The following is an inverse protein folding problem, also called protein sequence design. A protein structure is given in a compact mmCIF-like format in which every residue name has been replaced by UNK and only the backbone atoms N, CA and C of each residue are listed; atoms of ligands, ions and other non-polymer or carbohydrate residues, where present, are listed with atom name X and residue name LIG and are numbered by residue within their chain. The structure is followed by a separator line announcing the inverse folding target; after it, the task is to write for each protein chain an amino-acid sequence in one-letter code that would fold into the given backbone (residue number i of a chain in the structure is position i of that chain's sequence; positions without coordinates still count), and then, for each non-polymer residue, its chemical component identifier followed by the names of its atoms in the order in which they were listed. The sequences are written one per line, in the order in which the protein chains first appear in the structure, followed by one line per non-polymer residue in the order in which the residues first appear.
data_IF_112453467005
#
_entry.id   IF_112453467005
#
_cell.length_a   1.000
_cell.length_b   1.000
_cell.length_c   1.000
_cell.angle_alpha   90.00
_cell.angle_beta   90.00
_cell.angle_gamma   90.00
#
_symmetry.space_group_name_H-M   'P 1'
#
loop_
_entity.id
_entity.type
_entity.pdbx_description
1 polymer ?
#
# COMPACT_ATOMS: atom_id res chain seq x y z
N UNK A 1 -2.19 -15.12 -7.78
CA UNK A 1 -1.04 -14.59 -7.28
C UNK A 1 -1.58 -13.01 -7.39
N UNK A 2 -2.00 -12.45 -5.98
CA UNK A 2 -2.42 -11.23 -5.95
C UNK A 2 -1.74 -10.25 -5.77
N UNK A 3 -1.87 -9.07 -6.99
CA UNK A 3 -1.15 -8.16 -7.41
C UNK A 3 -2.68 -6.53 -7.33
N UNK A 4 -1.60 -5.48 -6.64
CA UNK A 4 -2.57 -4.55 -7.17
C UNK A 4 -1.15 -3.55 -7.46
N UNK A 5 -2.20 -2.45 -8.33
CA UNK A 5 -1.60 -1.48 -8.71
C UNK A 5 -2.75 -0.14 -9.01
N UNK A 6 -2.85 0.40 -7.57
CA UNK A 6 -3.83 1.19 -7.63
C UNK A 6 -3.11 2.87 -7.13
N UNK A 7 -4.49 4.10 -7.80
CA UNK A 7 -3.72 5.49 -7.29
C UNK A 7 -4.75 5.80 -6.96
N UNK A 8 -4.49 6.07 -5.74
CA UNK A 8 -5.49 7.28 -5.14
C UNK A 8 -5.27 8.44 -4.67
N UNK A 9 -5.68 9.37 -5.68
CA UNK A 9 -5.11 10.87 -5.85
C UNK A 9 -3.12 11.05 -6.32
N UNK A 10 -2.67 11.27 -5.20
CA UNK A 10 -1.11 11.39 -5.41
C UNK A 10 -0.70 10.58 -4.86
N UNK A 11 -1.42 9.55 -4.15
CA UNK A 11 -1.37 8.21 -3.73
C UNK A 11 -0.50 7.21 -4.44
N UNK A 12 0.34 6.59 -5.37
CA UNK A 12 0.47 4.96 -5.95
C UNK A 12 0.77 4.24 -5.02
N UNK A 13 -0.11 3.09 -5.11
CA UNK A 13 0.43 1.62 -4.44
C UNK A 13 0.60 0.63 -5.26
N UNK A 14 1.63 -0.27 -5.33
CA UNK A 14 1.78 -0.81 -5.96
C UNK A 14 2.53 -2.35 -5.11
N UNK A 15 1.83 -3.79 -4.87
CA UNK A 15 2.25 -4.69 -4.15
C UNK A 15 2.04 -5.70 -5.15
N UNK A 16 2.63 -6.87 -4.35
CA UNK A 16 2.46 -8.07 -4.60
C UNK A 16 2.83 -9.19 -3.83
N UNK A 17 2.23 -10.04 -3.85
CA UNK A 17 2.01 -11.13 -3.04
C UNK A 17 3.44 -12.20 -3.72
N UNK A 18 4.62 -12.20 -2.83
CA UNK A 18 5.79 -13.23 -3.06
C UNK A 18 5.41 -13.91 -2.02
N UNK A 19 4.54 -14.89 -2.11
CA UNK A 19 4.07 -16.39 -1.66
C UNK A 19 4.23 -16.08 -0.20
N UNK A 20 5.52 -15.92 0.39
CA UNK A 20 5.22 -15.57 2.10
C UNK A 20 4.75 -14.21 2.48
N UNK A 21 4.99 -13.38 1.70
CA UNK A 21 5.63 -11.35 2.27
C UNK A 21 4.81 -10.56 1.07
N UNK A 22 4.30 -9.55 1.24
CA UNK A 22 3.85 -8.42 0.52
C UNK A 22 4.71 -7.62 -0.03
N UNK A 23 5.51 -7.75 -1.13
CA UNK A 23 6.55 -6.74 -1.57
C UNK A 23 5.63 -6.19 -2.26
N UNK A 24 6.39 -4.54 -2.23
CA UNK A 24 5.60 -3.40 -3.06
C UNK A 24 5.98 -2.03 -2.77
N UNK A 25 5.86 -1.51 -3.24
CA UNK A 25 6.24 0.37 -3.28
C UNK A 25 4.79 1.35 -3.58
N UNK A 26 4.89 2.06 -2.17
CA UNK A 26 3.92 3.54 -2.59
C UNK A 26 4.61 4.64 -2.76
N UNK A 27 4.06 5.36 -3.70
CA UNK A 27 4.79 6.67 -4.29
C UNK A 27 3.56 7.49 -3.97
N UNK A 28 4.33 8.96 -3.79
CA UNK A 28 3.57 10.10 -3.88
C UNK A 28 4.12 10.90 -5.20
N UNK A 29 3.52 11.47 -5.83
CA UNK A 29 3.15 11.98 -7.12
C UNK A 29 2.63 13.61 -6.79
N UNK A 30 3.49 14.71 -7.44
CA UNK A 30 3.09 15.43 -7.43
C UNK A 30 1.96 15.86 -8.32
N UNK A 31 1.14 16.93 -8.75
CA UNK A 31 0.04 17.12 -9.20
C UNK A 31 0.35 17.08 -10.78
N UNK A 32 1.78 17.21 -11.21
CA UNK A 32 2.25 17.20 -13.00
C UNK A 32 2.60 15.96 -12.81
N UNK A 33 1.76 14.84 -12.16
CA UNK A 33 2.44 13.52 -12.13
C UNK A 33 3.83 12.96 -12.14
N UNK A 34 4.69 13.75 -11.75
CA UNK A 34 6.36 13.62 -10.63
C UNK A 34 6.17 13.01 -9.23
N UNK A 35 6.71 11.83 -9.55
CA UNK A 35 6.80 10.70 -8.65
C UNK A 35 8.24 11.81 -7.67
N UNK A 36 7.28 12.44 -6.30
CA UNK A 36 8.27 13.34 -5.21
C UNK A 36 8.87 11.92 -4.40
N UNK A 37 8.01 10.92 -4.03
CA UNK A 37 8.82 9.96 -3.12
C UNK A 37 8.42 9.21 -3.68
N UNK A 38 9.05 7.45 -3.38
CA UNK A 38 8.74 6.18 -2.78
C UNK A 38 9.57 5.49 -2.22
N UNK A 39 8.34 4.62 -1.41
CA UNK A 39 8.88 4.09 -0.49
C UNK A 39 8.86 2.32 -0.86
N UNK A 40 9.73 1.69 -0.97
CA UNK A 40 9.65 -0.19 -0.98
C UNK A 40 9.37 -0.51 0.14
N UNK A 41 8.71 -1.26 0.29
CA UNK A 41 8.56 -1.79 1.25
C UNK A 41 8.50 -3.96 1.08
N UNK A 42 8.72 -4.53 2.22
CA UNK A 42 8.78 -6.04 1.88
C UNK A 42 7.72 -6.25 3.20
N UNK A 43 6.60 -6.68 3.63
CA UNK A 43 6.13 -6.89 5.03
C UNK A 43 5.11 -8.26 5.05
N UNK A 44 5.11 -9.16 5.91
CA UNK A 44 4.81 -10.07 6.36
C UNK A 44 3.04 -10.04 5.66
N UNK A 45 2.70 -8.87 6.34
CA UNK A 45 1.27 -8.90 6.80
C UNK A 45 0.82 -7.37 6.19
N UNK A 46 -0.89 -7.66 5.67
CA UNK A 46 -1.07 -6.06 5.47
C UNK A 46 -1.09 -5.46 6.37
N UNK A 47 -1.82 -5.73 7.94
CA UNK A 47 -1.50 -4.51 9.22
C UNK A 47 -0.37 -3.97 9.21
N UNK A 48 1.10 -4.72 9.26
CA UNK A 48 2.30 -3.98 8.92
C UNK A 48 2.58 -3.42 7.64
N UNK A 49 1.83 -3.56 6.87
CA UNK A 49 2.45 -2.67 5.47
C UNK A 49 1.28 -0.90 5.83
N UNK A 50 0.25 -1.30 6.12
CA UNK A 50 -0.57 -0.31 6.41
C UNK A 50 -0.23 0.16 7.42
N UNK A 51 0.48 -0.10 8.88
CA UNK A 51 0.99 0.89 9.88
C UNK A 51 2.48 1.54 9.91
N UNK A 52 3.23 0.65 8.95
CA UNK A 52 5.03 0.45 9.20
C UNK A 52 5.07 1.53 7.63
N UNK A 53 4.70 1.55 6.43
CA UNK A 53 4.37 2.52 5.29
C UNK A 53 3.41 3.05 4.93
N UNK A 54 1.94 2.81 4.76
CA UNK A 54 1.03 3.73 4.41
C UNK A 54 0.76 4.74 5.29
N UNK A 55 0.98 4.53 6.82
CA UNK A 55 0.63 5.52 7.83
C UNK A 55 1.42 6.70 7.68
N UNK A 56 2.93 6.24 7.83
CA UNK A 56 3.58 7.72 7.79
C UNK A 56 3.77 8.20 6.32
N UNK A 57 3.87 7.16 5.37
CA UNK A 57 3.32 7.88 3.49
C UNK A 57 2.51 9.03 3.57
N UNK A 58 1.35 9.05 4.31
CA UNK A 58 0.18 9.30 4.43
C UNK A 58 -0.11 10.23 5.19
N UNK A 59 1.04 10.80 6.22
CA UNK A 59 1.55 11.78 7.14
C UNK A 59 0.56 11.54 8.53
N UNK A 60 -0.07 10.31 8.76
CA UNK A 60 -0.65 9.41 9.86
C UNK A 60 -2.24 9.93 9.45
N UNK A 61 -3.07 10.06 8.00
CA UNK A 61 -4.02 9.93 7.73
C UNK A 61 -4.85 8.55 7.56
N UNK A 62 -5.52 8.37 8.69
CA UNK A 62 -6.16 7.21 9.27
C UNK A 62 -7.12 7.12 7.61
N UNK A 63 -7.93 8.43 7.14
CA UNK A 63 -8.24 7.52 5.96
C UNK A 63 -8.27 7.06 4.61
N UNK A 64 -7.03 8.03 4.86
CA UNK A 64 -6.39 6.98 2.97
C UNK A 64 -5.41 6.12 3.17
N UNK A 65 -5.56 5.75 4.47
CA UNK A 65 -4.47 3.89 5.01
C UNK A 65 -5.75 3.30 5.26
N UNK A 66 -7.03 3.52 5.74
CA UNK A 66 -8.03 2.45 5.82
C UNK A 66 -8.54 2.40 4.14
N UNK A 67 -8.82 3.67 3.32
CA UNK A 67 -8.90 2.97 1.82
C UNK A 67 -8.13 2.59 0.82
N UNK A 68 -6.94 2.48 1.46
CA UNK A 68 -5.39 1.82 0.78
C UNK A 68 -5.98 0.10 1.46
N UNK A 69 -6.13 -0.15 2.57
CA UNK A 69 -6.20 -1.24 3.70
C UNK A 69 -7.16 -2.15 2.50
N UNK A 70 -8.38 -1.18 2.40
CA UNK A 70 -9.77 -1.96 1.77
C UNK A 70 -9.22 -2.26 0.34
N UNK A 71 -9.01 -1.60 -0.25
CA UNK A 71 -8.13 -1.61 -1.96
C UNK A 71 -7.07 -3.38 -2.13
N UNK A 72 -6.45 -3.21 -1.00
CA UNK A 72 -5.58 -4.23 -1.02
C UNK A 72 -6.58 -5.60 -0.28
N UNK A 73 -7.19 -5.56 0.57
CA UNK A 73 -8.17 -6.40 0.92
C UNK A 73 -8.89 -6.97 -0.19
N UNK A 74 -9.77 -6.00 -1.22
CA UNK A 74 -10.24 -6.15 -2.30
C UNK A 74 -9.86 -7.06 -3.43
N UNK A 75 -8.37 -6.81 -3.63
CA UNK A 75 -7.25 -7.44 -4.41
C UNK A 75 -6.82 -8.63 -3.62
N UNK A 76 -7.19 -9.15 -2.34
CA UNK A 76 -6.91 -10.58 -2.30
C UNK A 76 -5.31 -10.63 -0.70
N UNK A 77 -5.19 -9.43 -0.70
CA UNK A 77 -3.82 -9.52 0.50
C UNK A 77 -4.64 -9.81 1.72
N UNK A 78 -6.26 -9.92 2.03
CA UNK A 78 -6.78 -10.02 3.22
C UNK A 78 -5.55 -10.96 4.06
N UNK A 79 -5.72 -10.55 5.44
CA UNK A 79 -5.03 -11.08 6.79
C UNK A 79 -6.14 -12.23 6.58
N UNK A 80 -5.74 -14.00 6.62
CA UNK A 80 -6.48 -14.64 7.23
C UNK A 80 -6.11 -14.57 8.78
N UNK A 81 -6.89 -13.62 9.79
CA UNK A 81 -7.42 -13.69 10.60
C UNK A 81 -7.86 -15.21 11.21
N UNK A 82 -7.12 -16.14 11.10
CA UNK A 82 -7.80 -17.14 11.94
C UNK A 82 -8.50 -17.17 13.47
#
# INVERSE_FOLDING_TARGET
MSTINTSMGRYCIKADNAGDHIQGSIAINDEGGTQLTRQEFSEHYLDDVINNVVFPVTGGNRVIANAIREQMINAGFAQSHR
#
